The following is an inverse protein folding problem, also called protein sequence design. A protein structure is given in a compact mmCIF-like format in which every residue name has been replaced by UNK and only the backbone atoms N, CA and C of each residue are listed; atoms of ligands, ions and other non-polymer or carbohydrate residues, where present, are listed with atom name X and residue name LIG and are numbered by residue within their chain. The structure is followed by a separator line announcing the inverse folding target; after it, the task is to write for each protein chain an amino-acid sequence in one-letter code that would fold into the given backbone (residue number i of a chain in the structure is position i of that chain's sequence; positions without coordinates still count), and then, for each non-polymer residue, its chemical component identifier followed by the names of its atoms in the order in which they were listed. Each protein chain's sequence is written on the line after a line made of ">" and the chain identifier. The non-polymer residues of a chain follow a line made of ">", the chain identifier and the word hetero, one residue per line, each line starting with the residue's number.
data_IF_552927987536
#
_entry.id   IF_552927987536
#
_cell.length_a   1.000
_cell.length_b   1.000
_cell.length_c   1.000
_cell.angle_alpha   90.00
_cell.angle_beta   90.00
_cell.angle_gamma   90.00
#
_symmetry.space_group_name_H-M   'P 1'
#
loop_
_entity.id
_entity.type
_entity.pdbx_description
1 polymer ?
#
# COMPACT_ATOMS: atom_id res chain seq x y z
N UNK A 1 33.62 -9.37 -32.80
CA UNK A 1 32.22 -9.67 -33.63
C UNK A 1 31.00 -10.75 -32.65
N UNK A 2 31.25 -12.04 -32.93
CA UNK A 2 30.64 -13.39 -31.89
C UNK A 2 30.62 -12.79 -30.46
N UNK A 3 31.61 -12.04 -29.62
CA UNK A 3 31.49 -11.98 -27.77
C UNK A 3 30.42 -10.62 -27.76
N UNK A 4 30.25 -9.84 -28.80
CA UNK A 4 29.02 -8.67 -28.51
C UNK A 4 28.16 -9.24 -28.58
N UNK A 5 27.64 -10.05 -29.20
CA UNK A 5 26.37 -11.18 -29.74
C UNK A 5 25.73 -11.60 -28.64
N UNK A 6 26.91 -12.31 -27.79
CA UNK A 6 26.71 -13.37 -26.76
C UNK A 6 26.47 -12.37 -25.22
N UNK A 7 27.05 -11.24 -25.08
CA UNK A 7 27.04 -10.62 -24.25
C UNK A 7 25.70 -9.85 -24.13
N UNK A 8 25.34 -9.58 -25.39
CA UNK A 8 23.89 -8.95 -25.58
C UNK A 8 22.53 -9.52 -25.79
N UNK A 9 23.07 -11.40 -25.24
CA UNK A 9 21.96 -12.62 -25.77
C UNK A 9 21.91 -12.98 -23.84
N UNK A 10 22.92 -12.87 -23.23
CA UNK A 10 22.96 -12.60 -21.72
C UNK A 10 22.50 -11.67 -21.13
N UNK A 11 22.85 -10.24 -21.84
CA UNK A 11 22.03 -9.49 -20.78
C UNK A 11 20.45 -9.54 -21.55
N UNK A 12 19.96 -10.13 -22.33
CA UNK A 12 18.68 -10.11 -22.30
C UNK A 12 18.23 -10.89 -21.73
N UNK A 13 18.79 -12.49 -21.47
CA UNK A 13 18.26 -13.66 -20.50
C UNK A 13 17.97 -13.02 -19.09
N UNK A 14 19.37 -12.59 -18.59
CA UNK A 14 19.59 -11.43 -17.27
C UNK A 14 18.32 -10.72 -16.54
N UNK A 15 17.71 -9.90 -18.23
CA UNK A 15 16.35 -9.27 -17.45
C UNK A 15 15.08 -9.70 -17.64
N UNK A 16 15.29 -10.92 -17.83
CA UNK A 16 14.04 -11.60 -18.51
C UNK A 16 13.62 -12.67 -16.95
N UNK A 17 14.57 -12.86 -16.04
CA UNK A 17 14.26 -14.53 -15.35
C UNK A 17 15.08 -14.34 -14.16
N UNK A 18 15.06 -13.02 -13.39
CA UNK A 18 15.65 -12.87 -12.02
C UNK A 18 15.46 -11.40 -11.45
N UNK A 19 14.95 -11.72 -10.54
CA UNK A 19 14.93 -10.49 -8.95
C UNK A 19 16.78 -10.61 -8.81
N UNK A 20 17.39 -9.85 -8.37
CA UNK A 20 18.43 -9.47 -8.21
C UNK A 20 19.41 -10.26 -6.93
N UNK A 21 18.05 -11.30 -5.92
CA UNK A 21 18.89 -12.14 -5.13
C UNK A 21 18.91 -13.43 -5.45
N UNK A 22 19.05 -13.64 -6.51
CA UNK A 22 19.17 -15.10 -6.78
C UNK A 22 20.89 -15.79 -7.21
N UNK A 23 21.07 -16.88 -6.67
CA UNK A 23 22.30 -17.20 -6.97
C UNK A 23 22.75 -17.42 -8.38
N UNK A 24 21.99 -17.74 -9.53
CA UNK A 24 21.77 -17.55 -10.51
C UNK A 24 22.09 -16.07 -11.32
N UNK A 25 21.71 -14.68 -10.44
CA UNK A 25 22.18 -13.62 -10.57
C UNK A 25 22.99 -12.88 -10.49
N UNK A 26 23.89 -13.24 -9.47
CA UNK A 26 25.14 -13.57 -8.83
C UNK A 26 26.21 -13.81 -9.40
N UNK A 27 25.98 -15.31 -10.31
CA UNK A 27 27.01 -15.64 -10.60
C UNK A 27 26.92 -15.06 -12.35
N UNK A 28 26.16 -15.27 -12.93
CA UNK A 28 25.74 -14.02 -14.32
C UNK A 28 26.30 -12.87 -14.09
N UNK A 29 26.60 -12.19 -13.19
CA UNK A 29 27.30 -10.77 -13.04
C UNK A 29 28.85 -11.09 -12.68
N UNK A 30 28.95 -11.94 -11.81
CA UNK A 30 30.22 -12.18 -11.87
C UNK A 30 31.23 -13.00 -13.18
N UNK A 31 30.79 -13.56 -13.90
CA UNK A 31 30.79 -13.87 -15.33
C UNK A 31 31.02 -12.45 -15.95
N UNK A 32 29.81 -11.85 -16.03
CA UNK A 32 29.94 -10.69 -17.05
C UNK A 32 31.67 -9.57 -16.80
N UNK A 33 31.54 -9.22 -15.11
CA UNK A 33 32.37 -8.74 -14.40
C UNK A 33 33.87 -9.06 -15.09
N UNK A 34 33.96 -10.64 -15.29
CA UNK A 34 35.35 -11.14 -15.60
C UNK A 34 35.25 -11.00 -16.63
N UNK A 35 34.55 -10.91 -17.86
CA UNK A 35 34.45 -11.05 -19.42
C UNK A 35 34.41 -9.44 -19.90
N UNK A 36 34.35 -8.48 -19.62
CA UNK A 36 33.93 -7.50 -19.93
C UNK A 36 35.23 -6.63 -19.62
N UNK A 37 36.16 -6.57 -19.03
CA UNK A 37 37.16 -5.60 -18.59
C UNK A 37 36.82 -4.18 -18.26
N UNK A 38 36.00 -3.98 -18.51
CA UNK A 38 35.60 -2.55 -18.30
C UNK A 38 34.92 -2.21 -16.93
N UNK A 39 35.33 -1.14 -16.29
CA UNK A 39 34.11 -0.79 -15.25
C UNK A 39 33.21 -0.44 -15.72
N UNK A 40 31.99 -1.43 -14.82
CA UNK A 40 31.00 -1.53 -15.22
C UNK A 40 30.34 0.06 -15.03
N UNK A 41 29.80 0.59 -16.09
CA UNK A 41 28.75 1.51 -15.67
C UNK A 41 27.70 1.12 -14.52
N UNK A 42 27.86 1.52 -13.70
CA UNK A 42 26.70 1.57 -12.54
C UNK A 42 25.29 1.97 -13.44
N UNK A 43 24.79 1.18 -14.10
CA UNK A 43 23.60 0.84 -14.00
C UNK A 43 22.98 1.55 -12.69
N UNK A 44 22.59 2.42 -12.42
CA UNK A 44 21.45 2.97 -11.23
C UNK A 44 20.26 2.46 -11.37
N UNK A 45 20.30 1.02 -11.55
CA UNK A 45 18.56 0.51 -11.28
C UNK A 45 18.11 1.38 -10.51
N UNK A 46 17.68 2.62 -10.40
CA UNK A 46 17.18 2.69 -9.57
C UNK A 46 15.94 1.99 -8.80
N UNK A 47 16.26 1.29 -7.95
CA UNK A 47 15.87 0.23 -6.55
C UNK A 47 14.56 1.55 -6.18
N UNK A 48 13.19 1.75 -6.95
CA UNK A 48 12.60 2.23 -6.18
C UNK A 48 12.32 2.09 -5.25
N UNK A 49 13.04 2.58 -4.17
CA UNK A 49 12.36 2.42 -2.65
C UNK A 49 11.07 2.17 -2.18
N UNK A 50 11.03 0.89 -1.95
CA UNK A 50 9.44 0.67 -1.83
C UNK A 50 9.04 1.44 -0.38
N UNK A 51 7.78 1.95 -0.07
CA UNK A 51 7.37 2.92 0.94
C UNK A 51 7.38 1.92 1.82
N UNK A 52 7.63 1.24 2.73
CA UNK A 52 7.70 0.31 4.30
C UNK A 52 6.06 0.65 5.06
N UNK A 53 5.28 -0.13 4.62
CA UNK A 53 3.78 0.03 5.37
C UNK A 53 3.54 -0.66 6.79
N UNK A 54 3.11 -0.47 7.70
CA UNK A 54 1.82 -1.44 8.26
C UNK A 54 0.94 -1.20 7.77
N UNK A 55 -0.21 -2.58 8.12
CA UNK A 55 -1.50 -2.93 7.50
C UNK A 55 -1.95 -2.90 8.64
N UNK A 56 -3.09 -1.91 9.38
CA UNK A 56 -3.64 -2.62 10.48
C UNK A 56 -4.82 -2.99 9.90
N UNK A 57 -5.02 -4.80 10.46
CA UNK A 57 -5.89 -5.91 10.13
C UNK A 57 -5.12 -6.78 9.58
N UNK A 58 -5.19 -7.61 10.40
CA UNK A 58 -4.98 -9.02 10.02
C UNK A 58 -6.02 -10.05 9.95
N UNK A 59 -7.09 -9.37 8.76
CA UNK A 59 -8.00 -10.23 8.60
C UNK A 59 -8.39 -10.04 6.82
N UNK A 60 -9.20 -10.94 6.18
CA UNK A 60 -9.40 -11.02 4.48
C UNK A 60 -8.74 -9.62 4.34
N UNK A 61 -9.26 -8.75 4.15
CA UNK A 61 -8.62 -7.50 3.15
C UNK A 61 -7.02 -7.33 3.62
N UNK A 62 -6.78 -7.04 4.74
CA UNK A 62 -5.41 -7.04 4.82
C UNK A 62 -4.65 -7.84 3.93
N UNK A 63 -4.66 -9.01 4.60
CA UNK A 63 -4.33 -10.08 3.52
C UNK A 63 -4.31 -10.53 2.50
N UNK A 64 -5.09 -10.33 1.89
CA UNK A 64 -5.20 -10.06 0.43
C UNK A 64 -4.81 -8.53 -0.21
N UNK A 65 -4.67 -7.29 0.42
CA UNK A 65 -3.77 -6.31 0.01
C UNK A 65 -1.88 -6.53 0.22
N UNK A 66 -1.65 -7.61 1.19
CA UNK A 66 -0.79 -8.16 1.11
C UNK A 66 -0.18 -8.47 0.44
N UNK A 67 -1.03 -9.72 -0.06
CA UNK A 67 -0.97 -10.60 -1.52
C UNK A 67 -0.49 -10.20 -2.53
N UNK A 68 -1.47 -9.01 -2.63
CA UNK A 68 -1.52 -8.03 -4.07
C UNK A 68 -0.14 -7.50 -4.44
N UNK A 69 0.44 -6.95 -2.74
CA UNK A 69 2.30 -6.15 -3.16
C UNK A 69 2.94 -6.94 -3.02
N UNK A 70 3.01 -8.58 -2.16
CA UNK A 70 3.80 -9.14 -2.47
C UNK A 70 3.87 -9.88 -4.04
N UNK A 71 2.87 -10.05 -4.48
CA UNK A 71 3.34 -10.57 -5.91
C UNK A 71 3.26 -9.29 -7.11
N UNK A 72 3.51 -8.25 -6.60
CA UNK A 72 3.68 -7.06 -7.81
C UNK A 72 4.92 -6.50 -7.64
N UNK A 73 6.00 -6.89 -8.38
CA UNK A 73 6.99 -6.73 -8.50
C UNK A 73 7.37 -5.11 -8.54
N UNK A 74 6.50 -4.33 -9.07
CA UNK A 74 6.46 -3.12 -9.29
C UNK A 74 5.37 -2.18 -8.45
N UNK A 75 5.19 -3.28 -7.44
CA UNK A 75 4.19 -2.22 -6.35
C UNK A 75 5.30 -1.24 -5.36
N UNK A 76 4.72 -0.15 -5.45
CA UNK A 76 5.47 1.16 -4.20
C UNK A 76 5.54 1.14 -3.20
N UNK A 77 4.66 0.04 -2.81
CA UNK A 77 4.51 -0.33 -1.28
C UNK A 77 4.94 -1.91 -0.66
N UNK A 78 5.64 -1.68 0.19
CA UNK A 78 6.34 -3.14 0.59
C UNK A 78 5.68 -3.72 2.51
N UNK A 79 4.75 -4.47 2.12
CA UNK A 79 3.92 -4.74 3.84
C UNK A 79 5.19 -4.72 5.12
N UNK A 80 5.49 -4.60 5.89
CA UNK A 80 6.34 -4.73 6.98
C UNK A 80 6.19 -5.28 8.35
N UNK A 81 4.83 -5.13 8.59
CA UNK A 81 3.98 -6.40 9.71
C UNK A 81 2.45 -5.64 9.47
N UNK A 82 1.90 -6.73 10.09
CA UNK A 82 0.06 -6.15 10.56
C UNK A 82 0.40 -6.09 12.01
N UNK A 83 -0.78 -5.10 11.80
CA UNK A 83 -1.20 -5.13 12.94
C UNK A 83 -2.98 -5.34 13.62
N UNK A 84 -2.86 -6.01 14.64
CA UNK A 84 -4.38 -6.69 14.62
C UNK A 84 -4.97 -6.83 16.22
N UNK A 85 -5.61 -6.28 16.38
CA UNK A 85 -6.83 -6.31 17.83
C UNK A 85 -6.50 -7.80 18.38
N UNK A 86 -6.94 -9.09 17.69
CA UNK A 86 -6.73 -10.52 18.05
C UNK A 86 -5.28 -10.75 18.55
N UNK A 87 -5.52 -11.25 20.06
CA UNK A 87 -4.33 -11.63 20.53
C UNK A 87 -3.99 -13.48 20.14
N UNK A 88 -5.10 -14.09 19.10
CA UNK A 88 -4.66 -14.71 18.83
C UNK A 88 -3.84 -15.27 17.32
N UNK A 89 -3.77 -13.95 16.33
CA UNK A 89 -2.98 -13.61 16.09
C UNK A 89 -1.84 -13.24 16.34
N UNK A 90 -1.97 -12.73 17.45
CA UNK A 90 -0.37 -11.73 17.67
C UNK A 90 0.84 -12.86 17.80
N UNK A 91 1.88 -12.56 17.46
CA UNK A 91 3.18 -12.91 17.37
C UNK A 91 3.27 -14.04 16.17
N UNK A 92 2.08 -14.35 15.42
CA UNK A 92 2.29 -14.98 14.23
C UNK A 92 2.66 -14.53 12.89
N UNK A 93 2.99 -15.37 12.07
CA UNK A 93 3.01 -14.70 10.46
C UNK A 93 1.91 -15.33 9.31
N UNK A 94 1.69 -13.95 8.71
CA UNK A 94 1.05 -14.55 7.72
C UNK A 94 1.59 -13.86 6.41
N UNK A 95 1.88 -14.98 5.07
CA UNK A 95 2.63 -14.86 4.40
C UNK A 95 4.28 -14.03 4.52
N UNK A 96 4.80 -14.55 5.85
CA UNK A 96 5.77 -14.37 6.13
C UNK A 96 5.95 -12.65 6.79
N UNK A 97 5.12 -11.94 7.16
CA UNK A 97 4.91 -11.04 7.44
C UNK A 97 4.69 -10.72 9.10
N UNK A 98 4.80 -10.70 9.96
CA UNK A 98 4.64 -10.32 11.49
C UNK A 98 3.16 -9.69 12.08
N UNK A 99 2.60 -10.46 12.67
CA UNK A 99 1.63 -10.00 13.24
C UNK A 99 1.88 -9.34 14.28
N UNK A 100 1.44 -7.74 14.73
CA UNK A 100 1.70 -7.09 16.09
C UNK A 100 0.57 -7.04 16.55
N UNK A 101 0.84 -7.04 18.10
CA UNK A 101 -0.69 -6.99 18.93
C UNK A 101 -1.21 -5.37 18.63
N UNK A 102 -2.35 -4.64 18.42
CA UNK A 102 -2.68 -3.64 18.76
C UNK A 102 -3.33 -3.24 20.27
N UNK A 103 -1.68 -2.60 20.80
CA UNK A 103 -2.06 -2.07 22.37
C UNK A 103 -1.61 -0.70 22.24
N UNK A 104 -1.22 -0.67 23.52
CA UNK A 104 -0.27 0.59 23.60
C UNK A 104 1.05 1.02 23.47
N UNK A 105 2.08 0.04 22.69
CA UNK A 105 3.45 -0.33 22.51
C UNK A 105 3.61 0.00 20.71
N UNK A 106 2.54 -0.08 20.30
CA UNK A 106 2.21 -0.50 18.63
C UNK A 106 2.96 0.12 17.93
N UNK A 107 3.09 1.51 18.65
CA UNK A 107 3.81 2.84 17.55
C UNK A 107 5.20 2.43 17.77
N UNK A 108 5.81 2.08 19.40
CA UNK A 108 7.22 1.73 19.49
C UNK A 108 7.51 0.60 18.52
N UNK A 109 6.58 -0.54 18.67
CA UNK A 109 6.69 -1.12 17.76
C UNK A 109 6.64 -1.45 15.87
N UNK A 110 6.14 -0.42 15.14
CA UNK A 110 6.12 -0.15 14.30
C UNK A 110 7.66 0.79 13.98
N UNK A 111 7.84 1.14 14.80
CA UNK A 111 9.64 2.23 14.51
C UNK A 111 10.72 0.76 14.17
N UNK A 112 10.52 -0.46 15.30
CA UNK A 112 11.27 -1.42 15.16
C UNK A 112 11.24 -2.08 13.53
N UNK A 113 10.23 -2.08 12.99
CA UNK A 113 9.91 -2.69 11.21
C UNK A 113 10.11 -1.64 10.23
N UNK A 114 10.77 -0.44 10.81
CA UNK A 114 10.54 0.79 10.09
C UNK A 114 9.78 1.45 9.23
N UNK A 115 8.48 1.23 9.61
CA UNK A 115 7.47 1.91 9.04
C UNK A 115 7.60 3.12 8.68
N UNK A 116 6.63 3.66 7.26
CA UNK A 116 6.95 4.99 7.24
C UNK A 116 5.57 5.38 6.60
N UNK A 117 4.50 4.51 6.85
CA UNK A 117 2.95 4.63 6.21
C UNK A 117 1.98 3.57 7.09
N UNK A 118 0.84 4.13 7.37
CA UNK A 118 0.37 3.39 7.96
C UNK A 118 -0.94 2.87 7.03
N UNK A 119 -1.86 1.47 6.53
CA UNK A 119 -2.88 1.30 6.35
C UNK A 119 -3.80 0.54 6.82
N UNK A 120 -4.96 1.47 7.00
CA UNK A 120 -6.00 1.12 7.18
C UNK A 120 -6.47 -0.07 5.92
N UNK A 121 -6.85 -1.55 6.75
CA UNK A 121 -7.39 -2.53 5.86
C UNK A 121 -8.60 -3.24 6.37
N UNK A 122 -9.63 -2.78 6.99
CA UNK A 122 -10.20 -3.11 8.32
C UNK A 122 -11.79 -3.58 7.85
N UNK A 123 -12.42 -4.20 7.53
CA UNK A 123 -14.09 -4.16 6.52
C UNK A 123 -14.76 -3.31 8.00
N UNK A 124 -15.84 -3.05 7.08
CA UNK A 124 -16.84 -2.62 8.51
C UNK A 124 -16.43 -1.99 9.52
N UNK A 125 -15.16 -1.05 9.48
CA UNK A 125 -14.75 -0.19 10.87
C UNK A 125 -16.25 0.79 10.81
N UNK A 126 -15.96 0.71 11.88
CA UNK A 126 -16.57 1.98 12.41
C UNK A 126 -16.47 3.59 12.61
N UNK A 127 -16.73 4.08 12.24
CA UNK A 127 -16.99 5.72 12.07
C UNK A 127 -15.61 6.33 13.53
N UNK A 128 -16.35 5.91 14.45
CA UNK A 128 -15.59 6.45 15.79
C UNK A 128 -14.13 5.30 16.00
N UNK A 129 -14.01 4.18 15.82
CA UNK A 129 -12.60 2.87 15.64
C UNK A 129 -12.14 3.42 14.44
N UNK A 130 -12.43 4.10 13.34
CA UNK A 130 -11.55 4.70 12.04
C UNK A 130 -10.77 5.95 12.23
N UNK A 131 -11.36 6.84 13.23
CA UNK A 131 -11.15 8.29 14.10
C UNK A 131 -9.95 7.89 14.75
N UNK A 132 -10.10 7.01 16.05
CA UNK A 132 -9.33 6.84 16.60
C UNK A 132 -8.43 6.14 16.29
N UNK A 133 -8.16 5.14 15.26
CA UNK A 133 -6.75 4.52 14.53
C UNK A 133 -6.16 6.30 13.75
N UNK A 134 -7.31 7.00 13.08
CA UNK A 134 -6.42 7.74 12.27
C UNK A 134 -5.27 8.89 13.15
N UNK A 135 -6.05 8.91 14.51
CA UNK A 135 -5.90 9.86 15.27
C UNK A 135 -4.37 9.75 16.25
N UNK A 136 -4.68 8.15 16.42
CA UNK A 136 -3.15 7.58 16.77
C UNK A 136 -2.50 7.33 16.61
N UNK A 137 -2.54 7.01 15.08
CA UNK A 137 -1.41 7.08 13.90
C UNK A 137 -0.60 8.40 13.46
N UNK A 138 -1.44 9.35 13.28
CA UNK A 138 -1.57 10.71 12.71
C UNK A 138 -0.19 11.66 13.91
N UNK A 139 -1.07 11.12 15.19
CA UNK A 139 -0.16 11.61 16.10
C UNK A 139 1.58 11.52 16.72
N UNK A 140 1.23 9.86 15.78
CA UNK A 140 2.59 9.54 15.93
C UNK A 140 3.52 9.80 14.88
N UNK A 141 3.22 10.68 14.17
CA UNK A 141 4.14 11.26 12.87
C UNK A 141 3.84 10.31 11.43
N UNK A 142 2.86 8.80 11.46
CA UNK A 142 2.22 8.18 10.12
C UNK A 142 1.45 8.89 9.13
N UNK A 143 2.00 9.13 8.26
CA UNK A 143 1.11 9.06 7.07
C UNK A 143 0.02 8.10 6.79
N UNK A 144 -1.36 8.31 7.08
CA UNK A 144 -2.46 7.01 7.29
C UNK A 144 -3.43 7.26 6.04
N UNK A 145 -3.01 5.94 5.69
CA UNK A 145 -3.97 5.90 4.43
C UNK A 145 -5.07 4.75 4.41
N UNK A 146 -6.19 4.83 3.84
CA UNK A 146 -7.20 3.71 3.59
C UNK A 146 -7.39 2.99 2.35
N UNK A 147 -7.26 1.58 2.89
CA UNK A 147 -7.76 0.31 1.42
C UNK A 147 -9.18 0.03 0.96
N UNK A 148 -9.39 0.88 0.04
CA UNK A 148 -10.76 1.03 0.10
C UNK A 148 -11.08 -0.34 -1.08
N UNK A 149 -11.47 -1.42 -0.16
CA UNK A 149 -11.45 -2.97 -0.87
C UNK A 149 -13.41 -3.07 -1.14
N UNK A 150 -14.11 -2.92 -2.27
CA UNK A 150 -15.01 -2.94 -3.09
C UNK A 150 -15.40 -4.18 -2.08
N UNK A 151 -16.91 -4.31 -1.83
CA UNK A 151 -17.79 -5.28 -0.94
C UNK A 151 -18.35 -5.84 -2.06
N UNK A 152 -18.27 -5.69 -3.32
CA UNK A 152 -19.13 -6.23 -4.42
C UNK A 152 -18.26 -5.58 -5.43
N UNK A 153 -17.76 -7.25 -6.36
CA UNK A 153 -16.54 -7.05 -7.43
C UNK A 153 -17.85 -6.36 -8.77
N UNK A 154 -17.73 -5.01 -9.15
CA UNK A 154 -18.05 -4.63 -10.42
C UNK A 154 -16.83 -4.59 -11.09
N UNK A 155 -17.19 -5.81 -12.11
CA UNK A 155 -15.94 -5.89 -12.78
C UNK A 155 -15.26 -4.03 -13.85
N UNK A 156 -14.07 -4.22 -13.14
CA UNK A 156 -13.27 -2.94 -13.77
C UNK A 156 -13.18 -2.17 -12.70
N UNK A 157 -13.61 -2.43 -11.20
CA UNK A 157 -13.11 -1.30 -10.43
C UNK A 157 -11.87 -1.56 -9.87
N UNK A 158 -10.46 -1.19 -9.79
CA UNK A 158 -9.28 -0.93 -9.23
C UNK A 158 -9.96 -0.63 -7.84
N UNK A 159 -9.02 -1.96 -6.69
CA UNK A 159 -8.72 -1.30 -5.81
C UNK A 159 -7.39 -0.58 -5.52
N UNK A 160 -7.58 0.46 -4.64
CA UNK A 160 -6.54 1.91 -4.30
C UNK A 160 -6.50 1.90 -2.86
N UNK A 161 -5.04 2.29 -2.99
CA UNK A 161 -4.69 2.64 -1.33
C UNK A 161 -4.88 4.33 -1.78
N UNK A 162 -5.89 4.89 -1.31
CA UNK A 162 -6.19 6.25 -0.88
C UNK A 162 -5.35 7.13 0.44
N UNK A 163 -5.59 8.29 0.19
CA UNK A 163 -5.39 8.75 1.47
C UNK A 163 -6.87 9.06 2.00
N UNK A 164 -6.76 9.60 3.33
CA UNK A 164 -7.90 10.39 3.82
C UNK A 164 -8.03 11.42 3.41
N UNK A 165 -9.37 11.16 2.83
CA UNK A 165 -10.09 13.27 2.78
C UNK A 165 -10.90 13.61 3.73
N UNK A 166 -10.94 14.68 3.37
CA UNK A 166 -11.49 15.58 4.40
C UNK A 166 -13.00 15.37 4.86
N UNK A 167 -13.49 13.97 4.12
CA UNK A 167 -14.75 13.39 4.29
C UNK A 167 -14.78 12.38 5.37
N UNK A 168 -13.47 11.58 5.11
CA UNK A 168 -13.20 11.03 5.96
C UNK A 168 -12.93 11.18 7.31
N UNK A 169 -12.02 12.85 7.09
CA UNK A 169 -11.65 13.69 8.65
C UNK A 169 -13.05 13.96 9.53
N UNK A 170 -14.21 14.60 8.88
CA UNK A 170 -15.13 14.86 9.68
C UNK A 170 -15.93 13.91 10.00
N UNK A 171 -15.61 12.64 9.58
CA UNK A 171 -16.16 11.55 10.21
C UNK A 171 -18.04 11.50 9.93
N UNK A 172 -18.66 12.22 8.86
CA UNK A 172 -19.98 12.23 8.44
C UNK A 172 -20.23 11.41 7.31
N UNK A 173 -21.26 10.73 6.84
CA UNK A 173 -21.74 10.18 5.81
C UNK A 173 -22.26 11.41 5.14
N UNK A 174 -21.63 11.52 4.24
CA UNK A 174 -22.13 12.47 2.82
C UNK A 174 -23.68 12.66 2.65
N UNK A 175 -24.56 13.57 3.25
CA UNK A 175 -25.82 13.44 2.83
C UNK A 175 -26.33 13.55 1.39
N UNK A 176 -26.76 12.66 0.81
CA UNK A 176 -26.78 12.52 -0.72
C UNK A 176 -28.30 13.28 -0.59
N UNK A 177 -28.27 14.40 -0.81
CA UNK A 177 -29.94 15.00 -1.16
C UNK A 177 -30.11 15.09 -2.27
N UNK A 178 -29.99 13.93 -2.80
CA UNK A 178 -30.99 13.82 -4.32
C UNK A 178 -31.92 12.68 -4.40
N UNK A 179 -33.04 12.93 -3.46
CA UNK A 179 -34.62 12.35 -3.78
C UNK A 179 -35.09 13.44 -5.18
N UNK A 180 -35.80 12.75 -5.40
CA UNK A 180 -36.74 13.11 -6.64
C UNK A 180 -38.29 14.38 -6.14
N UNK A 181 -38.27 14.17 -4.40
CA UNK A 181 -38.88 15.02 -4.09
C UNK A 181 -38.02 16.45 -3.52
N UNK A 182 -36.77 16.01 -2.74
CA UNK A 182 -35.81 17.10 -3.14
C UNK A 182 -35.70 18.15 -4.21
N UNK A 183 -35.44 17.36 -5.41
CA UNK A 183 -35.16 17.89 -7.01
C UNK A 183 -36.40 18.45 -7.56
N UNK A 184 -37.96 17.91 -6.75
CA UNK A 184 -39.31 18.64 -7.61
C UNK A 184 -39.05 19.52 -6.76
N UNK A 185 -39.05 19.59 -5.61
CA UNK A 185 -39.21 21.02 -4.09
C UNK A 185 -38.51 22.54 -4.99
N UNK A 186 -37.49 21.70 -5.30
CA UNK A 186 -36.70 22.85 -5.92
C UNK A 186 -36.78 23.51 -7.12
N UNK A 187 -37.47 22.50 -8.35
CA UNK A 187 -37.43 23.38 -9.64
C UNK A 187 -37.93 24.51 -9.59
N UNK A 188 -37.48 25.25 -10.55
CA UNK A 188 -38.28 26.47 -11.02
C UNK A 188 -38.18 27.19 -9.65
N UNK A 189 -37.29 27.14 -8.93
CA UNK A 189 -37.17 28.11 -7.49
C UNK A 189 -35.98 29.20 -8.07
N UNK A 190 -35.81 30.42 -7.63
CA UNK A 190 -34.64 31.20 -7.64
C UNK A 190 -34.33 30.69 -5.56
N UNK A 191 -33.13 30.35 -5.76
CA UNK A 191 -31.93 29.68 -4.50
C UNK A 191 -31.02 30.75 -4.12
N UNK A 192 -31.11 31.67 -2.91
CA UNK A 192 -30.51 32.23 -2.36
C UNK A 192 -29.27 31.08 -1.12
N UNK A 193 -27.78 31.09 -1.98
CA UNK A 193 -26.98 30.54 -1.23
C UNK A 193 -25.76 31.92 -0.54
N UNK A 194 -26.30 31.66 0.47
CA UNK A 194 -25.26 32.28 1.68
C UNK A 194 -24.19 31.68 1.85
N UNK A 195 -22.53 32.05 2.03
CA UNK A 195 -21.74 30.87 2.53
C UNK A 195 -21.15 29.62 1.92
N UNK A 196 -21.33 29.81 0.30
CA UNK A 196 -21.10 28.93 -0.69
C UNK A 196 -19.72 28.42 -0.83
N UNK A 197 -18.85 29.03 -0.49
CA UNK A 197 -17.93 29.79 -0.77
C UNK A 197 -16.32 29.67 0.33
N UNK A 198 -16.88 29.17 1.28
CA UNK A 198 -15.98 28.48 2.73
C UNK A 198 -15.10 27.49 2.80
#
# INVERSE_FOLDING_TARGET
>A
LLGALSIRMIDRHAFKYGPEDTPRGHFLRLLLRIFSGEDMVHVNVDTVQKIKIAIIGAGRVGVNLAEELLGNADAAYAPRCFVDGDPEKAGREIHGITVVMEDEHTVEQLSRFEVQEVVLAIQNLSEEKKRDLYTRYSSAGYKVKVYDYPVMQTAGQKRHLREFDVEDLLFRKPIKISDEKTSAYYRDKVILITGGGG
#
